data_IF_832273324621
#
_entry.id   IF_832273324621
#
_cell.length_a   1.000
_cell.length_b   1.000
_cell.length_c   1.000
_cell.angle_alpha   90.00
_cell.angle_beta   90.00
_cell.angle_gamma   90.00
#
_symmetry.space_group_name_H-M   'P 1'
#
loop_
_entity.id
_entity.type
_entity.pdbx_description
1 polymer ?
#
# COMPACT_ATOMS: atom_id res chain seq x y z
N UNK A 1 -18.09 5.58 7.23
CA UNK A 1 -17.36 6.34 6.17
C UNK A 1 -17.85 7.64 5.67
N UNK A 2 -17.52 8.76 6.12
CA UNK A 2 -17.71 10.11 5.54
C UNK A 2 -17.41 10.41 4.14
N UNK A 3 -17.68 10.97 3.09
CA UNK A 3 -16.79 11.34 2.20
C UNK A 3 -15.59 11.67 2.19
N UNK A 4 -15.57 12.71 3.06
CA UNK A 4 -14.12 13.63 3.04
C UNK A 4 -13.12 12.43 3.46
N UNK A 5 -12.90 11.34 4.42
CA UNK A 5 -12.26 10.01 4.31
C UNK A 5 -12.05 9.35 3.42
N UNK A 6 -12.45 9.24 2.48
CA UNK A 6 -12.63 8.65 1.30
C UNK A 6 -11.41 9.59 0.47
N UNK A 7 -11.51 10.46 -0.09
CA UNK A 7 -11.01 11.68 -0.64
C UNK A 7 -9.54 11.91 0.10
N UNK A 8 -9.21 11.49 1.45
CA UNK A 8 -8.15 11.56 2.28
C UNK A 8 -7.42 10.65 2.19
N UNK A 9 -8.55 9.46 1.92
CA UNK A 9 -7.56 8.05 1.68
C UNK A 9 -7.03 8.00 0.51
N UNK A 10 -7.71 8.35 -0.68
CA UNK A 10 -7.39 8.43 -1.84
C UNK A 10 -6.00 9.20 -2.18
N UNK A 11 -6.23 10.64 -1.42
CA UNK A 11 -4.97 11.09 -1.17
C UNK A 11 -3.92 10.72 -1.00
N UNK A 12 -3.41 9.67 0.60
CA UNK A 12 -2.69 9.20 1.03
C UNK A 12 -1.93 8.08 0.24
N UNK A 13 -3.21 7.39 -0.75
CA UNK A 13 -2.73 6.28 -1.38
C UNK A 13 -1.78 7.18 -2.73
N UNK A 14 -2.53 8.01 -3.48
CA UNK A 14 -1.73 8.75 -4.17
C UNK A 14 -0.42 9.05 -3.86
N UNK A 15 -0.14 9.25 -2.81
CA UNK A 15 1.34 9.85 -2.36
C UNK A 15 2.15 8.50 -2.43
N UNK A 16 1.41 7.51 -1.78
CA UNK A 16 2.33 6.16 -1.76
C UNK A 16 2.89 5.80 -2.88
N UNK A 17 1.80 5.62 -3.83
CA UNK A 17 2.01 5.46 -5.40
C UNK A 17 3.27 6.25 -6.23
N UNK A 18 2.89 7.43 -5.67
CA UNK A 18 4.67 8.39 -6.73
C UNK A 18 5.65 7.93 -5.65
N UNK A 19 5.84 7.54 -4.13
CA UNK A 19 7.03 7.15 -3.41
C UNK A 19 7.43 6.40 -3.93
N UNK A 20 6.56 5.24 -4.29
CA UNK A 20 7.11 3.95 -4.90
C UNK A 20 7.30 3.94 -6.24
N UNK A 21 7.14 4.70 -6.92
CA UNK A 21 7.48 4.97 -8.33
C UNK A 21 9.19 5.85 -7.94
N UNK A 22 9.48 6.72 -7.10
CA UNK A 22 10.57 7.08 -6.86
C UNK A 22 11.31 6.11 -6.29
N UNK A 23 11.25 5.62 -5.70
CA UNK A 23 11.73 4.20 -4.93
C UNK A 23 12.37 3.06 -6.22
N UNK A 24 11.36 2.61 -7.09
CA UNK A 24 11.84 2.72 -8.26
C UNK A 24 12.54 2.85 -8.86
N UNK A 25 12.75 4.06 -9.19
CA UNK A 25 13.27 4.72 -10.33
C UNK A 25 14.55 4.56 -9.18
N UNK A 26 15.19 4.63 -8.08
CA UNK A 26 16.04 4.95 -6.84
C UNK A 26 17.12 3.23 -7.25
N UNK A 27 16.02 2.65 -6.47
CA UNK A 27 16.71 1.04 -6.90
C UNK A 27 16.87 0.72 -8.49
N UNK A 28 16.17 0.90 -9.09
CA UNK A 28 16.82 0.54 -11.02
C UNK A 28 18.27 1.42 -11.15
N UNK A 29 18.26 2.28 -10.69
CA UNK A 29 19.84 3.18 -10.76
C UNK A 29 20.81 2.33 -9.65
N UNK A 30 20.39 1.76 -8.98
CA UNK A 30 21.52 1.34 -7.91
C UNK A 30 21.05 0.14 -7.85
N UNK A 31 21.84 -1.09 -8.37
CA UNK A 31 21.66 -2.75 -8.02
C UNK A 31 22.28 -3.25 -6.98
N UNK A 32 22.82 -2.53 -6.17
CA UNK A 32 23.12 -2.68 -4.45
C UNK A 32 22.07 -2.36 -3.76
N UNK A 33 21.27 -1.72 -3.90
CA UNK A 33 19.93 -1.37 -3.47
C UNK A 33 18.81 -2.31 -3.76
N UNK A 34 19.51 -3.43 -4.16
CA UNK A 34 18.29 -4.57 -4.53
C UNK A 34 17.82 -5.62 -3.36
N UNK A 35 17.12 -4.65 -2.51
CA UNK A 35 16.87 -5.33 -1.17
C UNK A 35 15.37 -5.68 -1.39
N UNK A 36 14.86 -6.69 -2.84
CA UNK A 36 13.58 -6.35 -3.37
C UNK A 36 12.45 -6.90 -2.59
N UNK A 37 12.22 -7.18 -1.50
CA UNK A 37 11.81 -7.65 -0.35
C UNK A 37 10.81 -6.30 0.15
N UNK A 38 10.99 -5.58 0.29
CA UNK A 38 10.79 -4.57 0.72
C UNK A 38 9.71 -3.63 0.00
N UNK A 39 10.74 -3.51 -1.41
CA UNK A 39 9.97 -3.38 -2.49
C UNK A 39 8.40 -3.42 -2.83
N UNK A 40 8.45 -5.00 -2.87
CA UNK A 40 7.34 -5.61 -3.16
C UNK A 40 6.38 -5.70 -2.17
N UNK A 41 6.66 -5.75 -0.98
CA UNK A 41 5.94 -5.99 0.50
C UNK A 41 4.76 -4.21 0.33
N UNK A 42 5.59 -3.16 -0.15
CA UNK A 42 5.26 -1.78 -0.31
C UNK A 42 4.13 -1.75 -1.47
N UNK A 43 4.55 -2.29 -2.59
CA UNK A 43 3.67 -2.88 -3.88
C UNK A 43 2.10 -3.49 -3.35
N UNK A 44 2.66 -4.34 -2.63
CA UNK A 44 1.57 -5.43 -1.84
C UNK A 44 0.65 -4.37 -1.28
N UNK A 45 0.80 -3.47 0.19
CA UNK A 45 0.45 -2.86 0.89
C UNK A 45 -0.26 -1.59 -0.24
N UNK A 46 0.41 -0.92 -1.22
CA UNK A 46 -0.46 -0.35 -2.67
C UNK A 46 -1.51 -1.20 -2.96
N UNK A 47 -1.52 -1.87 -3.19
CA UNK A 47 -2.73 -2.44 -4.10
C UNK A 47 -3.68 -2.45 -2.84
N UNK A 48 -3.73 -3.56 -1.85
CA UNK A 48 -4.63 -3.72 -1.23
C UNK A 48 -5.49 -2.50 -0.76
N UNK A 49 -4.78 -1.34 -0.62
CA UNK A 49 -5.45 0.32 -0.07
C UNK A 49 -5.94 0.87 -1.27
N UNK A 50 -5.66 0.56 -2.61
CA UNK A 50 -6.67 0.58 -3.51
C UNK A 50 -7.82 0.14 -4.38
N UNK A 51 -8.01 -1.52 -3.87
CA UNK A 51 -8.35 -2.32 -4.08
C UNK A 51 -9.23 -2.56 -3.23
N UNK A 52 -9.19 -2.16 -1.79
CA UNK A 52 -9.76 -1.99 -0.24
C UNK A 52 -10.49 -0.64 -0.82
N UNK A 53 -9.81 0.78 -0.75
CA UNK A 53 -10.75 1.51 -1.34
C UNK A 53 -12.03 1.76 -2.40
N UNK A 54 -11.69 0.75 -3.59
CA UNK A 54 -12.51 0.60 -4.46
C UNK A 54 -13.46 -0.11 -4.21
N UNK A 55 -13.66 -0.72 -3.50
CA UNK A 55 -14.38 -1.79 -3.14
C UNK A 55 -15.64 -1.45 -1.99
N UNK A 56 -14.91 -0.84 -1.03
CA UNK A 56 -15.65 0.20 -0.07
C UNK A 56 -16.54 1.42 -0.62
N UNK A 57 -16.18 1.80 -1.78
CA UNK A 57 -16.61 2.53 -2.95
C UNK A 57 -17.39 2.15 -3.88
N UNK A 58 -17.35 0.96 -4.15
CA UNK A 58 -18.42 0.24 -4.87
C UNK A 58 -18.23 0.78 -6.45
N UNK A 59 -16.92 1.32 -6.50
CA UNK A 59 -16.23 1.47 -7.42
C UNK A 59 -15.29 -0.34 -8.39
N UNK A 60 -15.23 -0.27 -9.37
CA UNK A 60 -13.94 -0.87 -10.22
C UNK A 60 -12.69 -1.29 -9.46
N UNK A 61 -11.55 -1.84 -8.84
CA UNK A 61 -10.46 -2.02 -8.43
C UNK A 61 -9.48 -1.45 -9.71
N UNK A 62 -8.30 -0.97 -9.40
CA UNK A 62 -7.35 -0.87 -10.74
C UNK A 62 -6.59 -1.68 -10.94
N UNK A 63 -6.20 -2.14 -12.35
CA UNK A 63 -5.49 -3.03 -12.63
C UNK A 63 -4.00 -3.42 -12.72
N UNK A 64 -3.17 -3.52 -12.40
CA UNK A 64 -1.84 -3.91 -11.43
C UNK A 64 -0.90 -2.98 -12.61
N UNK A 65 -1.14 -3.10 -13.77
CA UNK A 65 -0.61 -1.88 -14.51
C UNK A 65 -0.93 -0.68 -14.52
N UNK A 66 -2.62 -0.24 -14.60
CA UNK A 66 -3.16 1.16 -13.64
C UNK A 66 -1.69 1.55 -12.48
N UNK A 67 -1.86 0.86 -11.54
CA UNK A 67 -0.37 1.29 -10.82
C UNK A 67 1.19 1.16 -10.48
N UNK A 68 1.31 0.06 -12.19
CA UNK A 68 2.90 0.40 -12.00
C UNK A 68 3.26 -0.86 -11.56
N UNK A 69 2.98 -1.61 -10.73
CA UNK A 69 3.22 -2.84 -9.75
C UNK A 69 3.30 -4.34 -10.76
N UNK A 70 4.10 -4.86 -9.47
CA UNK A 70 3.79 -6.55 -9.87
C UNK A 70 3.12 -7.24 -9.60
N UNK A 71 2.46 -8.14 -10.99
CA UNK A 71 1.24 -8.95 -10.42
C UNK A 71 1.02 -9.90 -9.39
N UNK A 72 1.98 -9.65 -8.86
CA UNK A 72 1.71 -10.89 -7.58
C UNK A 72 1.92 -10.26 -6.39
N UNK A 73 2.48 -9.14 -6.90
CA UNK A 73 2.16 -8.19 -5.11
C UNK A 73 0.68 -7.76 -5.20
N UNK A 74 0.43 -7.02 -6.98
CA UNK A 74 -0.74 -7.11 -7.06
C UNK A 74 -1.80 -8.36 -6.34
N UNK A 75 -1.70 -9.64 -6.77
CA UNK A 75 -2.81 -10.37 -6.45
C UNK A 75 -2.96 -11.02 -4.48
N UNK A 76 -1.36 -10.95 -4.25
CA UNK A 76 -1.41 -10.83 -2.52
C UNK A 76 -2.29 -9.23 -1.83
N UNK A 77 -1.99 -8.22 -2.62
CA UNK A 77 -2.97 -7.19 -2.09
C UNK A 77 -4.25 -7.22 -2.23
N UNK A 78 -4.66 -7.92 -3.23
CA UNK A 78 -6.02 -8.51 -3.58
C UNK A 78 -6.94 -9.38 -2.85
N UNK A 79 -5.87 -10.45 -2.42
CA UNK A 79 -6.24 -11.43 -1.01
C UNK A 79 -6.21 -10.89 -0.13
N UNK A 80 -5.37 -9.96 0.60
CA UNK A 80 -5.36 -9.01 2.10
C UNK A 80 -6.39 -8.29 2.03
N UNK A 81 -6.72 -7.55 0.80
CA UNK A 81 -8.24 -7.12 0.66
C UNK A 81 -9.60 -7.22 1.52
N UNK A 82 -9.94 -8.33 0.56
CA UNK A 82 -10.60 -9.14 0.95
C UNK A 82 -10.88 -10.00 2.01
N UNK A 83 -9.88 -10.24 3.16
CA UNK A 83 -9.63 -10.55 4.24
C UNK A 83 -9.65 -9.47 4.81
N UNK A 84 -9.22 -7.68 4.71
CA UNK A 84 -9.89 -6.74 5.34
C UNK A 84 -11.04 -6.64 5.56
N UNK A 85 -11.89 -7.23 4.27
CA UNK A 85 -13.46 -6.56 4.17
C UNK A 85 -14.09 -7.82 4.82
N UNK A 86 -13.81 -8.89 4.84
CA UNK A 86 -14.61 -9.89 5.72
C UNK A 86 -14.34 -9.72 6.93
N UNK A 87 -13.60 -9.02 7.43
CA UNK A 87 -13.13 -8.81 8.96
C UNK A 87 -13.98 -8.20 9.67
N UNK A 88 -14.56 -6.93 9.15
CA UNK A 88 -14.48 -5.20 9.66
C UNK A 88 -13.20 -4.78 10.12
N UNK A 89 -12.17 -4.35 9.30
CA UNK A 89 -10.82 -3.34 10.10
C UNK A 89 -10.38 -2.44 9.20
N UNK A 90 -11.18 -2.17 7.77
CA UNK A 90 -10.36 -1.45 6.98
C UNK A 90 -10.38 -0.25 7.19
N UNK A 91 -11.35 0.72 8.32
CA UNK A 91 -11.00 1.66 8.79
C UNK A 91 -9.32 2.15 9.33
N UNK A 92 -9.20 1.22 10.35
CA UNK A 92 -8.28 1.48 11.34
C UNK A 92 -7.02 1.19 10.42
N UNK A 93 -7.08 -0.02 9.51
CA UNK A 93 -5.87 -0.33 8.64
C UNK A 93 -5.26 0.69 7.67
N UNK A 94 -6.52 1.38 6.95
CA UNK A 94 -5.82 2.59 6.38
C UNK A 94 -5.24 3.50 7.14
N UNK A 95 -5.52 3.59 8.54
CA UNK A 95 -5.03 5.07 9.80
C UNK A 95 -3.65 4.25 9.62
N UNK A 96 -3.17 3.00 10.00
CA UNK A 96 -2.14 2.28 10.41
C UNK A 96 -1.26 2.49 8.73
N UNK A 97 -1.52 2.13 7.74
CA UNK A 97 -1.03 2.22 6.63
C UNK A 97 -0.71 4.18 6.41
N UNK A 98 -1.45 4.60 6.75
CA UNK A 98 -1.13 6.36 6.59
C UNK A 98 -0.26 6.79 7.71
N UNK A 99 -0.06 5.98 8.72
CA UNK A 99 0.65 6.46 9.62
C UNK A 99 2.44 5.81 9.52
N UNK A 100 2.04 4.39 8.84
CA UNK A 100 3.67 4.12 8.57
C UNK A 100 4.06 4.69 7.47
N UNK A 101 3.44 5.57 6.16
CA UNK A 101 4.01 6.60 5.19
C UNK A 101 4.77 7.75 5.77
N UNK A 102 4.05 8.23 7.48
CA UNK A 102 4.12 9.19 7.32
C UNK A 102 5.21 9.37 8.67
N UNK A 103 5.50 8.16 9.23
CA UNK A 103 6.90 7.66 10.17
C UNK A 103 7.61 6.89 9.47
N UNK A 104 7.29 6.35 8.24
CA UNK A 104 8.59 6.23 7.46
C UNK A 104 8.98 6.74 6.43
N UNK A 105 8.72 8.30 6.58
CA UNK A 105 9.88 9.66 6.45
C UNK A 105 10.85 10.26 7.50
N UNK A 106 10.75 9.58 8.51
CA UNK A 106 11.08 9.18 9.87
C UNK A 106 11.77 8.04 10.88
N UNK A 107 13.15 7.58 10.02
CA UNK A 107 13.22 6.51 11.31
C UNK A 107 12.77 4.84 10.74
N UNK A 108 14.04 4.21 10.23
CA UNK A 108 13.16 2.30 10.30
C UNK A 108 14.30 2.28 12.32
N UNK A 109 14.02 1.95 13.19
CA UNK A 109 15.04 0.78 13.21
C UNK A 109 13.58 -0.21 13.54
N UNK A 110 14.08 -1.60 13.08
CA UNK A 110 13.70 -2.91 13.36
C UNK A 110 13.81 -3.34 15.18
N UNK A 111 12.52 -3.72 15.26
CA UNK A 111 12.76 -4.43 16.36
C UNK A 111 11.38 -5.73 16.62
N UNK A 112 11.99 -6.73 17.09
CA UNK A 112 11.42 -8.45 16.51
C UNK A 112 10.48 -8.47 17.57
N UNK A 113 9.55 -9.24 16.95
CA UNK A 113 8.16 -10.05 17.69
C UNK A 113 9.12 -10.82 18.89
N UNK A 114 8.29 -10.71 20.21
CA UNK A 114 8.79 -11.52 21.33
C UNK A 114 7.42 -11.53 21.88
N UNK A 115 6.43 -12.64 21.53
CA UNK A 115 5.74 -13.10 22.38
C UNK A 115 4.94 -12.40 23.49
#
# INVERSE_FOLDING_TARGET
>A
MHRQEFDQAKGLLQSAHNLLDEAKQAITACSELSNTGFFRDAQKELAEGFITLALVTGKQPPDPGELGIDPAAYLNGLGEAVYVLSREQGSERIREISGAIKEGALAYPLAPFAS
#
